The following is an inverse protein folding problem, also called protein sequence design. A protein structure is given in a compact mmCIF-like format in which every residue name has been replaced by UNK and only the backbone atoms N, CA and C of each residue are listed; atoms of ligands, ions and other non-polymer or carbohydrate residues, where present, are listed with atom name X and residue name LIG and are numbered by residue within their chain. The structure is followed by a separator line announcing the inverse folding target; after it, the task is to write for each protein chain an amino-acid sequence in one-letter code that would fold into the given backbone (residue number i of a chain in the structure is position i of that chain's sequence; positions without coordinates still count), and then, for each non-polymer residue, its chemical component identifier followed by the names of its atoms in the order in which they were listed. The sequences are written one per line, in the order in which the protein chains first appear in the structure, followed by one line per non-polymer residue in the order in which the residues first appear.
data_IF_295329453651
#
_entry.id   IF_295329453651
#
_cell.length_a   1.000
_cell.length_b   1.000
_cell.length_c   1.000
_cell.angle_alpha   90.00
_cell.angle_beta   90.00
_cell.angle_gamma   90.00
#
_symmetry.space_group_name_H-M   'P 1'
#
loop_
_entity.id
_entity.type
_entity.pdbx_description
1 polymer ?
#
# COMPACT_ATOMS: atom_id res chain seq x y z
N UNK A 1 2.16 -0.43 12.44
CA UNK A 1 2.71 -0.55 14.10
C UNK A 1 1.44 0.61 14.92
N UNK A 2 1.15 0.03 16.06
CA UNK A 2 0.02 1.02 16.63
C UNK A 2 0.57 2.46 17.54
N UNK A 3 0.19 3.19 17.79
CA UNK A 3 0.55 3.92 18.85
C UNK A 3 0.79 4.35 19.98
N UNK A 4 1.73 4.52 20.83
CA UNK A 4 1.87 4.39 22.30
C UNK A 4 0.47 4.93 23.13
N UNK A 5 -0.03 5.96 22.31
CA UNK A 5 -1.79 6.60 22.77
C UNK A 5 -2.41 5.32 23.60
N UNK A 6 -2.35 4.45 22.81
CA UNK A 6 -3.26 3.21 23.29
C UNK A 6 -3.06 2.52 24.77
N UNK A 7 -1.48 2.82 25.13
CA UNK A 7 -1.05 2.42 26.35
C UNK A 7 -1.02 3.43 27.64
N UNK A 8 -0.90 4.47 26.87
CA UNK A 8 -0.93 5.76 27.84
C UNK A 8 -1.52 6.41 27.97
N UNK A 9 -2.96 6.19 27.53
CA UNK A 9 -4.70 6.45 27.70
C UNK A 9 -5.48 5.41 28.44
N UNK A 10 -5.85 6.06 30.03
CA UNK A 10 -6.30 5.03 30.55
C UNK A 10 -7.66 4.90 29.91
N UNK A 11 -8.43 5.32 29.43
CA UNK A 11 -9.87 5.01 28.19
C UNK A 11 -9.23 3.69 27.40
N UNK A 12 -8.37 3.43 26.54
CA UNK A 12 -8.29 2.83 25.93
C UNK A 12 -7.51 1.70 26.42
N UNK A 13 -6.28 2.01 27.27
CA UNK A 13 -5.58 0.95 27.64
C UNK A 13 -6.40 -0.02 28.56
N UNK A 14 -7.60 0.38 29.12
CA UNK A 14 -8.82 -0.42 30.02
C UNK A 14 -8.87 -1.30 29.12
N UNK A 15 -9.50 -1.25 27.63
CA UNK A 15 -9.98 -2.10 27.18
C UNK A 15 -9.37 -2.70 26.36
N UNK A 16 -8.32 -2.74 25.95
CA UNK A 16 -7.12 -3.54 25.49
C UNK A 16 -6.32 -4.60 26.56
N UNK A 17 -7.16 -5.80 25.58
CA UNK A 17 -6.26 -7.42 26.60
C UNK A 17 -5.13 -7.85 25.70
N UNK A 18 -4.78 -7.51 24.61
CA UNK A 18 -3.44 -8.16 23.86
C UNK A 18 -2.42 -7.75 24.41
N UNK A 19 -1.47 -8.52 23.54
CA UNK A 19 -0.05 -8.53 23.99
C UNK A 19 0.53 -7.37 23.96
N UNK A 20 2.13 -6.92 24.80
CA UNK A 20 2.33 -5.26 24.63
C UNK A 20 3.66 -6.05 24.54
N UNK A 21 3.92 -5.25 23.87
CA UNK A 21 5.95 -5.59 23.16
C UNK A 21 6.45 -3.87 23.08
N UNK A 22 7.73 -3.86 23.43
CA UNK A 22 8.65 -2.59 23.07
C UNK A 22 8.82 -2.09 22.09
N UNK A 23 8.78 -0.82 21.91
CA UNK A 23 9.10 -0.17 20.30
C UNK A 23 10.87 -0.11 20.60
N UNK A 24 11.47 0.34 19.32
CA UNK A 24 12.83 0.55 19.27
C UNK A 24 13.37 1.76 20.11
N UNK A 25 12.30 2.47 20.86
CA UNK A 25 12.55 3.55 22.05
C UNK A 25 12.50 2.50 22.89
N UNK A 26 11.89 1.98 23.24
CA UNK A 26 11.84 0.73 24.83
C UNK A 26 10.47 1.14 25.32
N UNK A 27 9.77 1.75 24.66
CA UNK A 27 8.27 1.95 25.30
C UNK A 27 7.29 0.84 24.84
N UNK A 28 6.61 0.86 25.61
CA UNK A 28 5.45 0.07 25.41
C UNK A 28 4.39 0.44 24.90
N UNK A 29 4.25 -0.87 23.74
CA UNK A 29 2.87 -0.34 22.84
C UNK A 29 2.29 -1.74 22.08
N UNK A 30 1.03 -1.82 22.09
CA UNK A 30 0.28 -2.86 21.48
C UNK A 30 1.24 -3.76 20.48
N UNK A 31 1.54 -4.68 20.66
CA UNK A 31 1.96 -5.72 19.52
C UNK A 31 1.65 -5.18 18.11
N UNK A 32 2.72 -5.01 17.15
CA UNK A 32 2.19 -4.15 16.02
C UNK A 32 1.21 -5.74 15.27
N UNK A 33 0.36 -5.19 14.41
CA UNK A 33 -0.18 -6.01 13.68
C UNK A 33 0.18 -6.55 12.12
N UNK A 34 0.78 -7.88 11.38
CA UNK A 34 1.51 -8.45 10.46
C UNK A 34 0.82 -9.48 10.02
N UNK A 35 1.24 -9.12 8.65
CA UNK A 35 0.81 -10.45 7.66
C UNK A 35 1.30 -10.38 6.48
N UNK A 36 0.95 -11.08 5.75
CA UNK A 36 1.23 -11.41 4.32
C UNK A 36 0.37 -11.25 3.26
N UNK A 37 -0.33 -11.09 2.33
CA UNK A 37 -1.08 -11.14 1.27
C UNK A 37 -0.02 -11.47 -0.27
N UNK A 38 -0.55 -12.54 -1.04
CA UNK A 38 -0.12 -12.99 -2.26
C UNK A 38 -1.13 -12.35 -3.37
N UNK A 39 -0.25 -11.83 -4.68
CA UNK A 39 -1.14 -11.45 -5.96
C UNK A 39 -0.28 -12.64 -7.01
N UNK A 40 -1.81 -13.42 -7.71
CA UNK A 40 -1.50 -14.68 -7.99
C UNK A 40 -0.43 -14.31 -9.49
N UNK A 41 -0.73 -12.88 -9.86
CA UNK A 41 0.07 -12.79 -10.87
C UNK A 41 1.13 -11.19 -10.63
N UNK A 42 2.11 -11.11 -11.49
CA UNK A 42 3.40 -9.95 -11.37
C UNK A 42 2.56 -8.78 -12.30
N UNK A 43 2.39 -7.75 -11.60
CA UNK A 43 1.41 -6.76 -11.30
C UNK A 43 1.99 -5.46 -11.17
N UNK A 44 2.04 -4.49 -12.26
CA UNK A 44 2.57 -2.89 -11.43
C UNK A 44 0.94 -2.33 -11.16
N UNK A 45 0.02 -2.64 -11.43
CA UNK A 45 -1.42 -2.36 -11.09
C UNK A 45 -1.39 -1.41 -9.74
N UNK A 46 -1.40 -0.38 -9.50
CA UNK A 46 -1.48 0.33 -8.16
C UNK A 46 -3.08 -0.03 -7.60
N UNK A 47 -4.07 -0.83 -8.31
CA UNK A 47 -5.52 -0.46 -7.84
C UNK A 47 -5.23 -2.31 -7.37
N UNK A 48 -4.80 -3.42 -8.05
CA UNK A 48 -4.57 -4.58 -7.59
C UNK A 48 -3.87 -4.98 -6.25
N UNK A 49 -2.51 -3.73 -6.11
CA UNK A 49 -1.62 -3.54 -5.24
C UNK A 49 -2.42 -3.55 -3.52
N UNK A 50 -2.81 -2.36 -3.81
CA UNK A 50 -3.98 -1.67 -2.82
C UNK A 50 -5.37 -2.66 -2.41
N UNK A 51 -6.09 -3.03 -3.41
CA UNK A 51 -6.52 -4.03 -2.87
C UNK A 51 -6.23 -5.40 -2.24
N UNK A 52 -5.36 -5.71 -2.65
CA UNK A 52 -4.31 -6.76 -2.31
C UNK A 52 -3.97 -6.37 -0.52
N UNK A 53 -3.53 -5.05 -0.22
CA UNK A 53 -3.13 -4.39 1.09
C UNK A 53 -4.09 -4.26 1.68
N UNK A 54 -5.57 -4.20 0.86
CA UNK A 54 -6.47 -3.66 1.81
C UNK A 54 -7.42 -4.79 2.47
N UNK A 55 -7.53 -5.38 1.54
CA UNK A 55 -7.79 -7.17 1.98
C UNK A 55 -6.69 -7.78 3.63
N UNK A 56 -5.74 -7.51 3.09
CA UNK A 56 -4.84 -8.16 4.42
C UNK A 56 -4.69 -6.91 5.53
N UNK A 57 -5.10 -5.87 5.54
CA UNK A 57 -5.45 -4.63 6.63
C UNK A 57 -6.86 -5.26 7.59
N UNK A 58 -7.38 -5.25 6.53
CA UNK A 58 -8.92 -5.72 7.19
C UNK A 58 -8.94 -7.17 7.86
N UNK A 59 -8.44 -7.77 8.13
CA UNK A 59 -8.19 -9.04 7.90
C UNK A 59 -7.51 -9.22 9.53
N UNK A 60 -6.14 -8.14 9.32
CA UNK A 60 -5.52 -8.68 10.59
C UNK A 60 -5.48 -7.04 11.83
N UNK A 61 -6.01 -5.66 10.96
CA UNK A 61 -5.71 -4.82 12.33
C UNK A 61 -7.08 -5.20 13.20
N UNK A 62 -6.62 -4.22 14.29
CA UNK A 62 -7.42 -4.22 15.25
C UNK A 62 -8.13 -2.30 15.29
N UNK A 63 -9.53 -2.51 15.35
CA UNK A 63 -9.93 -0.99 14.38
C UNK A 63 -9.99 0.00 16.03
N UNK A 64 -9.91 -1.19 17.24
CA UNK A 64 -10.26 0.09 18.59
C UNK A 64 -8.94 0.60 18.66
N UNK A 65 -7.50 0.35 18.03
CA UNK A 65 -6.74 0.77 18.39
C UNK A 65 -6.23 1.73 17.50
N UNK A 66 -4.92 2.87 18.08
CA UNK A 66 -4.84 4.13 17.04
C UNK A 66 -3.94 3.60 16.60
N UNK A 67 -3.80 3.72 14.79
CA UNK A 67 -2.31 3.31 14.03
C UNK A 67 -1.84 4.71 13.80
N UNK A 68 -0.23 4.46 14.18
CA UNK A 68 1.01 4.95 14.01
C UNK A 68 1.45 5.07 13.02
N UNK A 69 1.83 3.92 12.74
CA UNK A 69 2.63 3.50 10.84
C UNK A 69 2.11 2.28 10.36
N UNK A 70 1.95 2.30 8.66
CA UNK A 70 2.12 1.04 7.96
C UNK A 70 2.86 1.19 7.42
N UNK A 71 3.55 -0.22 7.02
CA UNK A 71 4.42 -0.29 6.27
C UNK A 71 4.04 -1.20 5.60
N UNK A 72 4.40 -1.29 3.85
CA UNK A 72 4.27 -2.40 2.94
C UNK A 72 5.80 -2.53 2.49
N UNK A 73 6.02 -3.72 2.22
CA UNK A 73 7.10 -4.36 1.41
C UNK A 73 6.65 -5.19 0.67
N UNK A 74 7.26 -5.18 -0.66
CA UNK A 74 6.72 -5.85 -1.91
C UNK A 74 8.15 -6.75 -2.12
N UNK A 75 7.54 -7.81 -1.89
CA UNK A 75 8.76 -8.94 -2.35
C UNK A 75 8.57 -9.26 -3.62
N UNK A 76 9.89 -10.17 -4.25
CA UNK A 76 9.90 -10.53 -5.48
C UNK A 76 9.74 -9.90 -6.42
N UNK A 77 9.96 -8.13 -6.42
CA UNK A 77 10.31 -7.64 -7.11
C UNK A 77 10.91 -7.55 -8.67
N UNK A 78 10.35 -7.91 -9.76
CA UNK A 78 11.20 -7.82 -11.41
C UNK A 78 11.60 -6.67 -12.24
N UNK A 79 12.21 -6.53 -12.90
CA UNK A 79 12.26 -5.48 -13.64
C UNK A 79 11.25 -5.81 -15.03
N UNK A 80 10.62 -4.81 -15.29
CA UNK A 80 9.62 -4.91 -16.23
C UNK A 80 10.12 -5.62 -17.68
N UNK A 81 11.46 -5.18 -18.14
CA UNK A 81 12.40 -5.90 -19.21
C UNK A 81 12.36 -7.02 -18.94
N UNK A 82 13.03 -7.77 -17.51
CA UNK A 82 13.18 -9.15 -17.50
C UNK A 82 11.63 -10.27 -17.58
N UNK A 83 10.70 -9.15 -17.17
CA UNK A 83 9.26 -9.77 -17.37
C UNK A 83 9.04 -9.87 -18.54
N UNK A 84 9.35 -9.18 -19.59
CA UNK A 84 9.05 -9.54 -21.11
C UNK A 84 9.93 -10.97 -21.75
N UNK A 85 10.43 -11.08 -20.78
CA UNK A 85 11.48 -12.50 -21.25
C UNK A 85 11.47 -13.95 -20.85
N UNK A 86 10.20 -13.58 -19.67
CA UNK A 86 10.10 -14.59 -18.46
C UNK A 86 8.62 -14.65 -19.30
N UNK A 87 7.59 -14.65 -20.21
CA UNK A 87 6.62 -14.68 -20.67
C UNK A 87 6.36 -16.26 -21.04
N UNK A 88 6.60 -17.21 -20.16
CA UNK A 88 6.11 -18.48 -20.12
C UNK A 88 5.00 -18.73 -20.84
N UNK A 89 4.89 -19.61 -21.80
CA UNK A 89 4.26 -20.45 -22.56
C UNK A 89 2.70 -20.46 -21.57
N UNK A 90 1.81 -19.60 -21.70
CA UNK A 90 0.48 -20.19 -20.98
C UNK A 90 -0.05 -21.15 -21.48
N UNK A 91 -0.18 -22.00 -20.88
CA UNK A 91 -0.69 -23.50 -21.44
C UNK A 91 -2.26 -23.10 -20.96
N UNK A 92 -2.56 -23.10 -22.55
CA UNK A 92 -4.36 -22.81 -22.96
C UNK A 92 -5.24 -23.75 -22.43
N UNK A 93 -5.77 -23.39 -21.19
CA UNK A 93 -7.56 -23.82 -20.70
C UNK A 93 -8.27 -23.37 -21.84
N UNK A 94 -8.92 -25.06 -21.25
CA UNK A 94 -10.53 -25.12 -22.04
C UNK A 94 -11.05 -24.70 -21.44
N UNK A 95 -11.21 -24.45 -20.26
CA UNK A 95 -12.36 -23.94 -18.98
C UNK A 95 -11.83 -22.53 -18.93
N UNK A 96 -11.48 -21.72 -19.51
CA UNK A 96 -11.22 -20.46 -18.80
C UNK A 96 -11.54 -19.42 -20.09
N UNK A 97 -12.53 -18.41 -19.39
CA UNK A 97 -12.61 -17.16 -20.08
C UNK A 97 -12.05 -16.05 -20.65
N UNK A 98 -10.91 -16.34 -22.05
CA UNK A 98 -10.13 -15.70 -22.64
C UNK A 98 -10.56 -14.60 -22.73
N UNK A 99 -12.02 -13.75 -22.83
CA UNK A 99 -12.47 -12.86 -23.63
C UNK A 99 -11.94 -11.72 -21.87
N UNK A 100 -12.71 -12.35 -20.67
CA UNK A 100 -12.56 -11.74 -19.48
C UNK A 100 -10.95 -11.59 -18.91
N UNK A 101 -9.58 -12.29 -19.59
CA UNK A 101 -8.59 -12.52 -18.92
C UNK A 101 -7.84 -10.90 -20.00
N UNK A 102 -8.67 -11.03 -21.18
CA UNK A 102 -7.93 -10.03 -22.24
C UNK A 102 -8.96 -8.81 -21.97
N UNK A 103 -10.03 -8.45 -21.06
CA UNK A 103 -10.54 -7.18 -20.54
C UNK A 103 -9.22 -6.91 -19.82
N UNK A 104 -8.65 -7.50 -19.05
CA UNK A 104 -8.10 -7.09 -17.74
C UNK A 104 -7.03 -7.10 -17.58
N UNK A 105 -6.48 -7.35 -18.69
CA UNK A 105 -5.27 -6.86 -19.19
C UNK A 105 -4.92 -6.14 -19.77
N UNK A 106 -5.96 -5.35 -20.86
CA UNK A 106 -6.51 -4.35 -21.54
C UNK A 106 -6.15 -3.26 -20.46
N UNK A 107 -7.49 -3.62 -19.64
CA UNK A 107 -7.24 -2.77 -18.46
C UNK A 107 -6.18 -2.15 -17.59
N UNK A 108 -5.47 -3.08 -17.03
CA UNK A 108 -3.77 -3.20 -16.81
C UNK A 108 -3.08 -2.29 -17.53
N UNK A 109 -2.88 -2.55 -19.01
CA UNK A 109 -1.92 -1.79 -19.60
C UNK A 109 -2.05 -0.21 -19.51
N UNK A 110 -3.73 0.23 -19.39
CA UNK A 110 -4.36 1.20 -19.52
C UNK A 110 -4.07 2.20 -18.54
N UNK A 111 -4.41 1.57 -17.29
CA UNK A 111 -3.74 2.02 -15.59
C UNK A 111 -2.20 2.27 -15.73
N UNK A 112 -1.10 1.24 -16.26
CA UNK A 112 0.11 1.47 -16.81
C UNK A 112 0.50 2.81 -17.47
N UNK A 113 -0.18 2.83 -18.61
CA UNK A 113 0.44 4.07 -19.22
C UNK A 113 -0.55 5.52 -18.26
N UNK A 114 -1.48 5.32 -18.02
CA UNK A 114 -1.61 6.81 -16.87
C UNK A 114 -0.75 6.77 -15.73
N UNK A 115 -0.42 5.51 -15.13
CA UNK A 115 0.71 6.06 -14.20
C UNK A 115 1.75 7.00 -14.82
N UNK A 116 2.58 5.63 -15.65
CA UNK A 116 3.62 6.45 -16.24
C UNK A 116 3.44 8.38 -17.10
N UNK A 117 1.84 8.76 -17.30
CA UNK A 117 1.92 9.80 -17.45
C UNK A 117 2.05 10.86 -16.02
N UNK A 118 1.64 10.36 -15.53
CA UNK A 118 1.23 11.10 -14.01
C UNK A 118 2.27 10.96 -13.39
N UNK A 119 3.44 10.11 -13.43
CA UNK A 119 5.09 10.04 -13.18
C UNK A 119 5.78 11.07 -13.73
N UNK A 120 5.90 11.58 -15.05
CA UNK A 120 6.32 11.95 -15.85
C UNK A 120 5.80 13.46 -15.72
N UNK A 121 4.33 13.69 -15.31
CA UNK A 121 3.76 15.35 -15.25
C UNK A 121 4.61 15.59 -13.78
N UNK A 122 4.56 14.76 -12.94
CA UNK A 122 5.01 15.02 -11.18
C UNK A 122 6.45 15.17 -11.27
N UNK A 123 7.25 14.19 -12.22
CA UNK A 123 8.71 14.75 -12.93
C UNK A 123 9.11 15.75 -13.29
N UNK A 124 8.21 16.50 -14.25
CA UNK A 124 8.67 17.66 -14.75
C UNK A 124 7.96 18.85 -14.36
N UNK A 125 7.05 19.01 -13.18
CA UNK A 125 6.19 20.27 -12.85
C UNK A 125 6.33 20.19 -11.45
N UNK A 126 6.90 19.12 -10.66
CA UNK A 126 6.70 18.41 -9.03
C UNK A 126 5.79 17.51 -8.62
N UNK A 127 5.85 17.03 -7.33
CA UNK A 127 5.63 16.47 -6.61
C UNK A 127 3.90 16.45 -6.41
N UNK A 128 3.58 17.43 -6.31
CA UNK A 128 2.09 18.36 -5.95
C UNK A 128 1.01 18.39 -7.72
N UNK A 129 2.07 18.11 -8.81
CA UNK A 129 1.40 18.73 -10.04
C UNK A 129 0.05 17.89 -10.15
N UNK A 130 0.50 17.01 -9.73
CA UNK A 130 -1.02 15.70 -10.04
C UNK A 130 -1.31 15.14 -8.72
N UNK A 131 -2.66 15.39 -8.10
CA UNK A 131 -2.95 14.93 -7.12
C UNK A 131 -4.57 14.06 -6.80
N UNK A 132 -4.60 12.98 -6.01
CA UNK A 132 -5.90 12.60 -6.05
C UNK A 132 -7.05 13.36 -5.02
N UNK A 133 -8.25 13.07 -5.38
CA UNK A 133 -8.97 13.98 -4.73
C UNK A 133 -9.20 13.23 -3.21
N UNK A 134 -8.46 12.30 -2.82
CA UNK A 134 -8.55 11.96 -1.30
C UNK A 134 -7.48 12.53 -0.26
N UNK A 135 -6.56 13.30 -1.44
CA UNK A 135 -5.42 13.84 -0.52
C UNK A 135 -6.19 15.41 -0.16
N UNK A 136 -7.28 16.02 -0.64
CA UNK A 136 -7.58 17.30 -0.07
C UNK A 136 -8.98 17.21 0.91
N UNK A 137 -8.77 16.16 1.60
CA UNK A 137 -9.89 15.37 2.66
C UNK A 137 -9.21 16.19 4.23
N UNK A 138 -9.77 16.21 4.64
CA UNK A 138 -9.44 15.85 6.65
C UNK A 138 -8.36 15.03 6.67
N UNK A 139 -7.53 15.37 7.25
CA UNK A 139 -6.46 14.30 7.86
C UNK A 139 -5.55 13.96 6.32
N UNK A 140 -5.70 14.45 4.76
CA UNK A 140 -4.85 14.31 4.12
C UNK A 140 -3.43 14.93 4.56
N UNK A 141 -2.42 14.27 4.42
CA UNK A 141 -0.59 15.22 4.78
C UNK A 141 0.09 15.07 3.59
N UNK A 142 -0.86 14.65 2.38
CA UNK A 142 0.27 14.23 0.91
C UNK A 142 0.94 15.36 0.54
N UNK A 143 0.16 16.60 0.50
CA UNK A 143 0.85 17.72 -0.19
C UNK A 143 1.81 18.33 1.05
N UNK A 144 1.35 18.62 2.15
CA UNK A 144 2.47 19.03 3.23
C UNK A 144 3.92 18.44 3.30
N UNK A 145 3.74 16.87 2.97
CA UNK A 145 4.82 15.85 2.93
C UNK A 145 5.30 16.13 1.88
N UNK A 146 4.78 15.78 0.53
CA UNK A 146 5.78 16.33 -0.49
C UNK A 146 7.26 17.62 -0.45
N UNK A 147 6.12 18.66 0.31
CA UNK A 147 7.19 19.89 0.68
C UNK A 147 8.03 19.64 1.66
N UNK A 148 8.18 18.95 1.96
CA UNK A 148 9.44 18.19 3.42
C UNK A 148 10.46 17.68 2.69
N UNK A 149 11.69 18.19 3.11
CA UNK A 149 13.21 17.69 2.83
C UNK A 149 13.59 17.28 3.82
N UNK A 150 14.25 15.94 3.54
CA UNK A 150 14.53 14.79 4.75
C UNK A 150 13.56 14.60 5.49
N UNK A 151 12.37 14.63 5.51
CA UNK A 151 11.23 14.82 6.55
C UNK A 151 10.98 15.82 7.56
N UNK A 152 11.61 17.16 7.12
CA UNK A 152 11.78 18.32 8.30
C UNK A 152 11.12 19.32 7.25
N UNK A 153 9.92 20.29 8.08
CA UNK A 153 9.64 21.35 7.64
C UNK A 153 11.33 22.47 6.89
N UNK A 154 11.67 22.96 5.68
CA UNK A 154 12.41 23.89 5.23
C UNK A 154 11.53 25.34 5.90
#
# INVERSE_FOLDING_TARGET
EYDIENITNPEISKKYLGEITLDRYGRKVPKHAHGTANIDHKTSSMKIITDAVMRLYERIINRELLIRKITITAENVIDEKEEKCLQSYEQLDLFIDYSEIEKQRNKEKLEKELQKAVLNMKSKYGKNAVLKGMNFIEGGTTIERNEQIGGHKS
#
